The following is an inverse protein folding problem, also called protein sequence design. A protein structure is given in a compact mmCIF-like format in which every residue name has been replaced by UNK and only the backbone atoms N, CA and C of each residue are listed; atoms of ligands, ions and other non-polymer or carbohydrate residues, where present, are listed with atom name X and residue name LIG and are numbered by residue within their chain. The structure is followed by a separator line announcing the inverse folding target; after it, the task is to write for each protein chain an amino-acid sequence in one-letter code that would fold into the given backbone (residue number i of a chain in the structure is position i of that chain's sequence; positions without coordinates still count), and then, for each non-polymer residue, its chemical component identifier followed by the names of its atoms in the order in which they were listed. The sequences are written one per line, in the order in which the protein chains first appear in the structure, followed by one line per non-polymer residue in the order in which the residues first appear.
data_IF_090191330296
#
_entry.id   IF_090191330296
#
_cell.length_a   1.000
_cell.length_b   1.000
_cell.length_c   1.000
_cell.angle_alpha   90.00
_cell.angle_beta   90.00
_cell.angle_gamma   90.00
#
_symmetry.space_group_name_H-M   'P 1'
#
loop_
_entity.id
_entity.type
_entity.pdbx_description
1 polymer ?
#
# COMPACT_ATOMS: atom_id res chain seq x y z
N UNK A 1 -14.75 -29.06 1.59
CA UNK A 1 -14.10 -28.04 0.55
C UNK A 1 -12.16 -28.41 0.82
N UNK A 2 -11.81 -28.20 -0.27
CA UNK A 2 -9.99 -28.14 -0.23
C UNK A 2 -9.13 -26.74 0.27
N UNK A 3 -8.68 -27.51 1.22
CA UNK A 3 -8.04 -25.87 1.87
C UNK A 3 -6.56 -26.40 0.54
N UNK A 4 -6.66 -24.80 -0.10
CA UNK A 4 -4.87 -24.70 -1.00
C UNK A 4 -4.25 -24.23 0.05
N UNK A 5 -3.07 -24.35 0.75
CA UNK A 5 -1.78 -23.92 1.00
C UNK A 5 -0.96 -23.67 0.01
N UNK A 6 -0.47 -22.18 -0.74
CA UNK A 6 0.27 -21.86 -1.15
C UNK A 6 1.66 -22.35 -0.64
N UNK A 7 2.87 -22.94 -1.47
CA UNK A 7 3.87 -23.60 -1.19
C UNK A 7 5.10 -22.39 -1.62
N UNK A 8 5.41 -21.93 -0.07
CA UNK A 8 6.39 -20.73 -0.42
C UNK A 8 7.51 -21.66 -0.12
N UNK A 9 8.36 -21.95 -1.67
CA UNK A 9 9.56 -22.48 -1.59
C UNK A 9 11.00 -21.20 -1.28
N UNK A 10 11.24 -21.32 -0.36
CA UNK A 10 12.67 -20.34 0.20
C UNK A 10 13.61 -21.03 -0.56
N UNK A 11 13.46 -20.24 -1.70
CA UNK A 11 15.51 -19.80 -2.25
C UNK A 11 15.90 -19.08 -1.44
N UNK A 12 17.32 -20.05 -1.05
CA UNK A 12 18.01 -19.24 -0.60
C UNK A 12 19.13 -18.74 -1.20
N UNK A 13 19.13 -17.13 -1.99
CA UNK A 13 20.33 -16.61 -2.59
C UNK A 13 21.45 -16.15 -1.59
N UNK A 14 22.43 -16.64 -1.89
CA UNK A 14 23.75 -16.29 -1.20
C UNK A 14 24.53 -15.40 -2.38
N UNK A 15 23.79 -14.18 -2.13
CA UNK A 15 24.87 -13.53 -3.09
C UNK A 15 26.37 -13.32 -2.11
N UNK A 16 27.54 -13.46 -2.83
CA UNK A 16 28.64 -12.89 -2.68
C UNK A 16 29.30 -11.36 -2.55
N UNK A 17 29.66 -10.67 -1.40
CA UNK A 17 30.06 -9.65 -1.52
C UNK A 17 31.48 -9.41 -1.73
N UNK A 18 32.48 -9.26 -2.71
CA UNK A 18 33.43 -9.20 -2.91
C UNK A 18 33.62 -7.17 -2.61
N UNK A 19 34.31 -6.75 -1.79
CA UNK A 19 34.65 -5.22 -1.49
C UNK A 19 35.90 -5.08 -1.50
N UNK A 20 36.07 -3.68 -2.67
CA UNK A 20 36.74 -3.02 -2.03
C UNK A 20 38.36 -3.29 -2.53
N UNK A 21 38.73 -2.24 -3.61
CA UNK A 21 40.18 -2.24 -4.29
C UNK A 21 40.23 -0.84 -4.00
N UNK A 22 40.93 -0.11 -3.43
CA UNK A 22 41.42 1.30 -2.78
C UNK A 22 42.84 1.41 -3.44
N UNK A 23 42.75 2.10 -5.00
CA UNK A 23 43.93 2.41 -5.12
C UNK A 23 43.85 3.96 -4.79
N UNK A 24 45.01 4.30 -4.22
CA UNK A 24 45.78 6.22 -4.05
C UNK A 24 47.28 5.94 -5.22
N UNK A 25 46.84 6.59 -6.15
CA UNK A 25 48.39 6.99 -6.66
C UNK A 25 48.53 8.49 -6.26
N UNK A 26 49.93 8.94 -6.05
CA UNK A 26 50.21 10.16 -5.25
C UNK A 26 51.53 10.54 -6.66
N UNK A 27 51.76 11.63 -6.86
CA UNK A 27 53.10 12.38 -7.17
C UNK A 27 53.08 11.93 -8.44
N UNK A 28 54.03 13.04 -9.37
CA UNK A 28 54.50 14.54 -9.36
C UNK A 28 55.67 15.11 -10.81
N UNK A 29 55.23 15.95 -11.53
CA UNK A 29 56.10 16.69 -11.83
C UNK A 29 56.77 16.63 -13.21
N UNK A 30 56.43 17.56 -13.92
CA UNK A 30 57.23 18.53 -14.92
C UNK A 30 58.13 18.05 -16.19
N UNK A 31 57.72 18.78 -17.23
CA UNK A 31 58.40 18.90 -18.52
C UNK A 31 59.32 17.74 -19.34
N UNK A 32 59.01 18.09 -20.64
CA UNK A 32 59.46 17.79 -22.13
C UNK A 32 60.89 18.48 -22.80
N UNK A 33 61.89 18.05 -23.53
CA UNK A 33 61.32 17.25 -24.74
C UNK A 33 62.24 16.32 -25.95
N UNK A 34 61.67 15.67 -26.39
CA UNK A 34 61.64 14.63 -27.39
C UNK A 34 63.31 14.68 -28.30
N UNK A 35 63.58 13.61 -29.21
CA UNK A 35 62.83 12.18 -30.15
C UNK A 35 63.47 11.28 -29.78
N UNK A 36 62.88 9.93 -30.48
CA UNK A 36 63.06 8.64 -31.04
C UNK A 36 64.20 8.26 -31.63
N UNK A 37 64.47 6.60 -31.57
CA UNK A 37 63.50 6.03 -32.26
C UNK A 37 63.33 4.69 -31.65
N UNK A 38 62.09 3.94 -31.73
CA UNK A 38 61.27 2.59 -30.90
C UNK A 38 62.15 1.09 -31.42
N UNK A 39 62.52 -0.04 -30.70
CA UNK A 39 61.28 -0.91 -31.43
C UNK A 39 60.21 -1.56 -30.31
N UNK A 40 59.09 -1.47 -30.94
CA UNK A 40 58.04 -2.83 -30.82
C UNK A 40 58.26 -3.72 -29.58
N UNK A 41 56.89 -3.29 -27.99
CA UNK A 41 56.36 -4.07 -27.98
C UNK A 41 54.73 -3.79 -27.48
N UNK A 42 53.81 -4.20 -27.22
CA UNK A 42 52.59 -4.97 -27.09
C UNK A 42 51.99 -3.26 -26.59
N UNK A 43 50.67 -2.67 -27.19
CA UNK A 43 49.68 -2.38 -27.18
C UNK A 43 48.81 -3.33 -26.78
N UNK A 44 48.76 -3.15 -24.97
CA UNK A 44 47.94 -3.57 -24.31
C UNK A 44 46.65 -2.73 -24.15
N UNK A 45 45.82 -3.23 -25.24
CA UNK A 45 44.20 -3.18 -25.13
C UNK A 45 43.87 -3.52 -23.89
N UNK A 46 43.61 -2.41 -22.87
CA UNK A 46 42.71 -2.18 -21.81
C UNK A 46 41.49 -1.91 -22.25
N UNK A 47 40.88 -3.29 -22.67
CA UNK A 47 39.21 -3.56 -22.64
C UNK A 47 38.57 -2.79 -21.65
N UNK A 48 38.23 -1.21 -21.57
CA UNK A 48 36.92 -0.97 -21.06
C UNK A 48 36.41 -1.79 -20.75
N UNK A 49 35.89 -3.09 -19.85
CA UNK A 49 34.52 -3.34 -19.68
C UNK A 49 33.72 -2.27 -19.66
N UNK A 50 32.54 -2.39 -20.45
CA UNK A 50 31.41 -1.44 -20.18
C UNK A 50 30.92 -2.14 -19.49
N UNK A 51 30.66 -1.34 -18.59
CA UNK A 51 29.72 -1.56 -16.82
C UNK A 51 28.82 -1.17 -17.77
N UNK A 52 27.72 -2.13 -18.48
CA UNK A 52 26.30 -2.28 -18.69
C UNK A 52 25.89 -1.78 -17.24
N UNK A 53 25.23 -0.64 -17.51
CA UNK A 53 24.42 -0.30 -16.43
C UNK A 53 23.20 -1.28 -16.60
N UNK A 54 22.35 -2.05 -15.68
CA UNK A 54 21.66 -2.80 -16.22
C UNK A 54 20.32 -2.00 -15.95
N UNK A 55 19.79 -0.98 -16.79
CA UNK A 55 18.85 -0.96 -17.15
C UNK A 55 17.73 -1.61 -16.13
N UNK A 56 16.95 -1.09 -15.23
CA UNK A 56 16.47 -1.66 -14.12
C UNK A 56 14.87 -1.97 -14.95
N UNK A 57 14.94 -3.58 -14.37
CA UNK A 57 14.04 -4.44 -15.64
C UNK A 57 12.50 -3.71 -14.77
N UNK A 58 11.92 -3.86 -15.75
CA UNK A 58 10.07 -3.28 -15.58
C UNK A 58 9.61 -4.74 -14.87
N UNK A 59 10.43 -4.35 -13.59
CA UNK A 59 8.98 -5.90 -12.26
C UNK A 59 8.21 -5.40 -12.53
N UNK A 60 7.10 -5.88 -12.29
CA UNK A 60 5.18 -6.02 -12.61
C UNK A 60 5.48 -5.88 -10.66
N UNK A 61 5.27 -4.78 -10.22
CA UNK A 61 5.72 -4.78 -8.27
C UNK A 61 4.24 -4.81 -8.35
N UNK A 62 3.79 -5.49 -6.99
CA UNK A 62 3.07 -5.05 -5.93
C UNK A 62 2.52 -4.01 -6.30
N UNK A 63 1.29 -3.48 -6.23
CA UNK A 63 0.84 -2.44 -5.99
C UNK A 63 -0.26 -2.30 -4.38
N UNK A 64 0.31 -1.89 -3.68
CA UNK A 64 -0.52 -1.39 -2.55
C UNK A 64 -0.99 -0.40 -2.50
N UNK A 65 -2.26 0.23 -2.06
CA UNK A 65 -2.93 1.04 -2.00
C UNK A 65 -3.38 1.52 -0.13
N UNK A 66 -2.75 2.34 0.28
CA UNK A 66 -3.03 2.79 1.81
C UNK A 66 -4.16 3.96 1.84
N UNK A 67 -5.50 3.19 3.09
CA UNK A 67 -6.28 4.88 3.39
C UNK A 67 -5.46 5.94 3.75
N UNK A 68 -4.19 5.85 4.45
CA UNK A 68 -3.84 6.93 5.46
C UNK A 68 -2.43 6.88 5.14
N UNK A 69 -1.95 8.02 5.42
CA UNK A 69 -0.54 8.47 5.05
C UNK A 69 0.33 7.04 6.34
N UNK A 70 -0.31 7.25 7.59
CA UNK A 70 0.07 6.52 8.97
C UNK A 70 0.23 5.13 8.40
N UNK A 71 -0.61 4.50 7.83
CA UNK A 71 -0.51 2.99 7.05
C UNK A 71 0.21 3.24 6.10
N UNK A 72 0.50 4.18 4.84
CA UNK A 72 1.31 4.42 3.93
C UNK A 72 2.75 4.13 4.46
N UNK A 73 2.96 4.52 5.48
CA UNK A 73 4.55 5.09 6.03
C UNK A 73 5.28 4.06 6.26
N UNK A 74 3.70 3.07 7.10
CA UNK A 74 4.13 1.81 7.86
C UNK A 74 4.40 0.89 6.29
N UNK A 75 3.64 0.93 5.98
CA UNK A 75 3.76 -0.27 5.06
C UNK A 75 4.46 0.19 3.93
N UNK A 76 4.95 1.27 3.55
CA UNK A 76 6.00 1.48 2.56
C UNK A 76 7.89 1.18 3.14
N UNK A 77 7.81 1.31 4.92
CA UNK A 77 9.10 0.71 5.33
C UNK A 77 8.53 -0.84 5.17
N UNK A 78 8.04 -1.48 5.40
CA UNK A 78 7.81 -2.68 5.48
C UNK A 78 7.99 -3.56 3.90
N UNK A 79 7.36 -2.93 2.89
CA UNK A 79 7.13 -3.66 1.49
C UNK A 79 8.76 -3.22 0.57
N UNK A 80 9.43 -1.88 1.42
CA UNK A 80 10.66 -1.21 0.39
C UNK A 80 10.61 -1.88 -1.02
N UNK A 81 11.77 -2.25 -1.43
CA UNK A 81 11.67 -2.11 -3.12
C UNK A 81 10.73 -3.29 -3.63
N UNK A 82 10.04 -4.10 -3.06
CA UNK A 82 8.94 -5.16 -3.41
C UNK A 82 7.58 -4.68 -3.54
N UNK A 83 7.15 -3.46 -3.50
CA UNK A 83 6.12 -3.02 -3.40
C UNK A 83 5.82 -1.57 -4.07
N UNK A 84 5.08 -1.39 -4.77
CA UNK A 84 4.62 0.04 -4.76
C UNK A 84 3.55 0.59 -3.51
N UNK A 85 3.66 1.21 -3.52
CA UNK A 85 2.72 2.10 -2.01
C UNK A 85 2.60 3.36 -2.77
N UNK A 86 0.85 3.28 -2.97
CA UNK A 86 0.28 4.35 -3.15
C UNK A 86 -0.45 4.70 -1.67
N UNK A 87 -0.76 6.01 -1.60
CA UNK A 87 -1.69 6.66 -0.13
C UNK A 87 -2.61 7.70 -0.97
N UNK A 88 -4.19 7.19 -0.88
CA UNK A 88 -5.38 7.80 -1.36
C UNK A 88 -5.53 8.97 -0.68
N UNK A 89 -5.04 9.42 0.78
CA UNK A 89 -5.62 10.32 1.36
C UNK A 89 -4.46 11.60 1.33
N UNK A 90 -4.57 12.97 1.15
CA UNK A 90 -3.50 13.79 1.08
C UNK A 90 -2.40 13.51 2.46
N UNK A 91 -1.32 14.38 2.69
CA UNK A 91 -0.71 14.33 3.80
C UNK A 91 -1.63 15.56 4.29
N UNK A 92 -1.95 15.56 6.31
CA UNK A 92 -2.99 16.06 6.77
C UNK A 92 -4.57 16.43 6.27
N UNK A 93 -5.24 15.25 5.42
CA UNK A 93 -6.56 15.62 5.57
C UNK A 93 -6.99 14.58 6.16
N UNK A 94 -8.45 15.00 6.83
CA UNK A 94 -8.92 14.36 8.06
C UNK A 94 -9.39 13.33 7.70
N UNK A 95 -9.04 12.16 8.14
CA UNK A 95 -9.94 10.95 7.20
C UNK A 95 -11.79 11.06 7.75
N UNK A 96 -11.92 11.81 8.35
CA UNK A 96 -13.41 11.82 8.73
C UNK A 96 -14.02 12.52 7.56
N UNK A 97 -13.30 13.61 7.12
CA UNK A 97 -13.86 14.52 5.99
C UNK A 97 -13.48 14.44 4.69
N UNK A 98 -12.59 13.15 4.17
CA UNK A 98 -12.22 13.26 2.70
C UNK A 98 -13.21 12.13 2.56
N UNK A 99 -13.08 12.82 1.18
CA UNK A 99 -14.03 12.32 0.38
C UNK A 99 -13.30 11.67 -1.52
N UNK A 100 -13.19 10.12 -1.66
CA UNK A 100 -12.95 9.47 -2.21
C UNK A 100 -13.42 9.75 -3.73
N UNK A 101 -12.58 10.39 -4.95
CA UNK A 101 -12.77 10.88 -5.91
C UNK A 101 -13.23 9.30 -7.10
N UNK A 102 -13.72 9.71 -8.24
CA UNK A 102 -14.11 8.68 -9.03
C UNK A 102 -12.49 7.78 -9.23
N UNK A 103 -11.43 8.57 -9.48
CA UNK A 103 -10.04 8.06 -10.04
C UNK A 103 -9.82 7.76 -8.72
N UNK A 104 -9.45 8.15 -7.32
CA UNK A 104 -9.27 7.23 -5.81
C UNK A 104 -10.44 5.97 -6.31
N UNK A 105 -11.08 6.17 -6.30
CA UNK A 105 -12.13 4.81 -6.22
C UNK A 105 -11.96 3.70 -7.49
N UNK A 106 -10.90 4.03 -8.54
CA UNK A 106 -10.29 3.40 -9.51
C UNK A 106 -9.11 2.96 -9.06
N UNK A 107 -8.08 3.87 -8.55
CA UNK A 107 -6.74 2.91 -7.79
C UNK A 107 -7.18 2.01 -6.72
N UNK A 108 -8.21 2.13 -5.70
CA UNK A 108 -8.65 0.98 -4.91
C UNK A 108 -8.99 -0.15 -5.62
N UNK A 109 -9.51 0.00 -6.74
CA UNK A 109 -10.32 -1.50 -7.37
C UNK A 109 -8.82 -2.46 -8.18
N UNK A 110 -8.30 -1.02 -8.73
CA UNK A 110 -6.93 -2.08 -9.57
C UNK A 110 -6.28 -1.88 -8.81
N UNK A 111 -5.82 -1.88 -7.14
CA UNK A 111 -5.07 -2.31 -6.15
C UNK A 111 -4.28 -3.87 -5.96
N UNK A 112 -3.49 -4.44 -5.55
CA UNK A 112 -3.40 -5.65 -5.31
C UNK A 112 -3.97 -6.27 -4.34
N UNK A 113 -3.69 -4.61 -3.34
CA UNK A 113 -3.90 -4.90 -1.76
C UNK A 113 -4.26 -3.59 -1.40
N UNK A 114 -5.32 -3.09 -0.80
CA UNK A 114 -6.04 -1.98 0.09
C UNK A 114 -5.70 -2.27 1.53
N UNK A 115 -4.54 -1.62 2.02
CA UNK A 115 -4.98 -1.09 3.77
C UNK A 115 -5.29 0.01 4.23
N UNK A 116 -6.60 -0.25 4.76
CA UNK A 116 -7.52 0.40 5.72
C UNK A 116 -7.33 0.28 7.00
N UNK A 117 -7.61 1.19 7.74
CA UNK A 117 -7.29 1.63 9.20
C UNK A 117 -8.31 0.68 9.90
N UNK A 118 -10.13 1.18 9.73
CA UNK A 118 -11.43 0.70 9.90
C UNK A 118 -11.73 1.56 11.50
N UNK A 119 -12.42 0.97 12.12
CA UNK A 119 -13.28 1.84 13.19
C UNK A 119 -13.83 3.03 12.95
N UNK A 120 -14.26 2.84 12.13
CA UNK A 120 -15.20 4.34 11.43
C UNK A 120 -14.13 5.49 11.40
N UNK A 121 -12.78 5.34 10.91
CA UNK A 121 -11.56 6.24 10.12
C UNK A 121 -12.09 6.62 9.49
N UNK A 122 -12.13 5.96 8.08
CA UNK A 122 -12.33 6.48 6.98
C UNK A 122 -13.80 6.04 6.43
N UNK A 123 -14.78 6.75 7.34
CA UNK A 123 -16.43 6.44 6.85
C UNK A 123 -16.64 6.57 5.73
N UNK A 124 -16.55 7.88 4.74
CA UNK A 124 -16.85 8.04 3.30
C UNK A 124 -16.12 6.93 2.34
N UNK A 125 -15.29 6.08 2.51
CA UNK A 125 -14.82 5.34 2.08
C UNK A 125 -15.12 4.07 2.13
N UNK A 126 -15.98 3.64 3.28
CA UNK A 126 -16.32 2.38 3.47
C UNK A 126 -17.28 1.82 2.54
N UNK A 127 -17.97 2.29 1.66
CA UNK A 127 -18.71 1.91 0.39
C UNK A 127 -18.23 1.50 -0.50
N UNK A 128 -16.78 2.09 -0.78
CA UNK A 128 -15.74 1.90 -1.81
C UNK A 128 -15.25 0.39 -1.65
N UNK A 129 -14.72 0.77 -0.05
CA UNK A 129 -13.95 -0.61 0.53
C UNK A 129 -14.61 -1.41 0.08
N UNK A 130 -15.98 -2.05 0.59
CA UNK A 130 -16.92 -2.69 0.64
C UNK A 130 -16.84 -3.75 -0.65
N UNK A 131 -17.38 -2.07 -1.98
CA UNK A 131 -17.30 -2.57 -3.09
C UNK A 131 -16.13 -3.38 -3.99
N UNK A 132 -14.56 -3.22 -3.37
CA UNK A 132 -13.62 -3.47 -3.90
C UNK A 132 -13.30 -5.48 -3.35
N UNK A 133 -13.72 -5.55 -1.91
CA UNK A 133 -13.89 -6.90 -1.76
C UNK A 133 -15.25 -7.43 -2.44
N UNK A 134 -16.34 -7.13 -2.49
CA UNK A 134 -17.39 -7.43 -3.30
C UNK A 134 -16.98 -8.26 -4.60
N UNK A 135 -15.99 -7.26 -5.57
CA UNK A 135 -15.51 -7.40 -6.92
C UNK A 135 -14.34 -8.66 -6.95
N UNK A 136 -13.82 -8.45 -5.72
CA UNK A 136 -13.34 -9.91 -5.04
C UNK A 136 -11.44 -9.17 -4.97
N UNK A 137 -11.29 -7.90 -5.03
CA UNK A 137 -10.04 -7.26 -4.44
C UNK A 137 -9.63 -7.81 -2.77
N UNK A 138 -8.65 -7.30 -2.53
CA UNK A 138 -8.06 -7.64 -1.49
C UNK A 138 -7.99 -6.50 0.08
N UNK A 139 -8.82 -6.69 0.47
CA UNK A 139 -8.52 -5.49 1.98
C UNK A 139 -8.25 -5.49 3.27
N UNK A 140 -7.24 -5.00 3.34
CA UNK A 140 -6.84 -5.39 4.87
C UNK A 140 -7.28 -4.60 5.97
N UNK A 141 -8.02 -5.01 6.66
CA UNK A 141 -8.75 -4.00 7.79
C UNK A 141 -8.10 -3.81 9.33
N UNK A 142 -6.95 -2.78 9.43
CA UNK A 142 -6.39 -3.22 10.88
C UNK A 142 -6.88 -3.56 11.75
N UNK A 143 -7.80 -2.91 11.95
CA UNK A 143 -9.32 -2.87 12.91
C UNK A 143 -9.26 -4.15 13.36
N UNK A 144 -9.55 -4.78 12.62
CA UNK A 144 -10.00 -6.51 12.02
C UNK A 144 -9.17 -7.59 13.20
N UNK A 145 -7.90 -6.52 13.63
CA UNK A 145 -6.83 -7.60 14.25
C UNK A 145 -6.88 -6.92 15.58
N UNK A 146 -7.14 -6.13 15.97
CA UNK A 146 -6.96 -5.29 17.26
C UNK A 146 -7.84 -5.72 18.03
N UNK A 147 -7.87 -5.33 19.55
CA UNK A 147 -8.66 -4.90 20.94
C UNK A 147 -8.66 -3.65 21.20
N UNK A 148 -9.97 -2.61 20.42
CA UNK A 148 -9.62 -1.38 20.43
C UNK A 148 -10.27 -1.08 22.29
N UNK A 149 -9.71 -0.03 22.29
CA UNK A 149 -10.08 0.74 24.12
C UNK A 149 -11.64 1.62 23.51
N UNK A 150 -12.34 0.75 24.45
CA UNK A 150 -13.74 1.29 24.69
C UNK A 150 -13.37 2.83 24.74
N UNK A 151 -14.39 3.53 23.97
CA UNK A 151 -15.27 5.19 23.76
C UNK A 151 -15.77 5.16 25.14
N UNK A 152 -15.40 5.94 26.71
CA UNK A 152 -15.45 6.58 27.35
C UNK A 152 -15.95 7.91 27.38
N UNK A 153 -17.02 8.33 27.19
CA UNK A 153 -17.69 10.11 26.95
C UNK A 153 -18.01 10.19 28.76
N UNK A 154 -16.81 11.15 29.69
CA UNK A 154 -17.53 11.78 31.05
C UNK A 154 -18.17 13.21 30.87
N UNK A 155 -18.86 13.27 29.67
CA UNK A 155 -19.63 14.46 29.61
C UNK A 155 -21.31 13.96 29.98
N UNK A 156 -21.93 15.37 29.95
CA UNK A 156 -23.26 15.10 30.40
C UNK A 156 -23.94 14.23 29.43
N UNK A 157 -24.57 12.69 29.82
CA UNK A 157 -24.73 11.52 28.93
C UNK A 157 -25.83 12.18 28.35
N UNK A 158 -25.96 11.70 27.25
CA UNK A 158 -27.18 10.97 26.47
C UNK A 158 -27.45 9.59 26.94
N UNK A 159 -28.32 9.34 27.36
CA UNK A 159 -28.26 7.90 27.31
C UNK A 159 -29.45 7.33 26.37
N UNK A 160 -28.49 6.36 25.38
CA UNK A 160 -29.27 5.60 24.49
C UNK A 160 -30.50 4.80 25.13
N UNK A 161 -31.54 5.35 25.24
CA UNK A 161 -32.69 4.36 25.73
C UNK A 161 -32.71 3.04 24.33
N UNK A 162 -32.63 2.30 25.14
CA UNK A 162 -33.35 0.97 24.52
C UNK A 162 -34.59 1.10 24.14
N UNK A 163 -34.86 1.95 23.01
CA UNK A 163 -36.71 1.91 22.14
C UNK A 163 -36.81 0.22 22.17
N UNK A 164 -37.38 -0.53 23.52
CA UNK A 164 -37.95 -1.66 23.18
C UNK A 164 -39.70 -1.59 22.25
N UNK A 165 -39.12 -1.55 20.80
CA UNK A 165 -39.95 -1.97 20.22
C UNK A 165 -41.04 -2.70 20.58
N UNK A 166 -41.82 -2.99 21.29
CA UNK A 166 -42.71 -3.62 22.01
C UNK A 166 -43.41 -3.59 20.93
N UNK A 167 -43.85 -4.68 19.92
CA UNK A 167 -44.87 -4.86 19.10
C UNK A 167 -46.67 -4.88 20.11
N UNK A 168 -47.47 -3.80 19.55
CA UNK A 168 -49.06 -4.14 19.75
C UNK A 168 -49.39 -3.97 18.74
N UNK A 169 -50.12 -4.93 18.11
CA UNK A 169 -51.26 -5.57 17.51
C UNK A 169 -51.86 -4.98 17.98
N UNK A 170 -53.05 -3.83 17.24
CA UNK A 170 -54.81 -3.60 17.98
C UNK A 170 -55.60 -3.52 16.29
N UNK A 171 -55.91 -4.56 15.87
CA UNK A 171 -57.10 -4.62 15.19
C UNK A 171 -58.20 -3.78 15.22
N UNK A 172 -57.92 -3.04 14.04
CA UNK A 172 -59.45 -1.73 14.36
C UNK A 172 -60.13 -2.32 12.69
N UNK A 173 -61.19 -3.33 13.09
CA UNK A 173 -62.26 -3.64 12.02
C UNK A 173 -63.17 -2.44 12.22
N UNK A 174 -63.51 -1.96 11.26
CA UNK A 174 -64.44 -0.79 10.62
C UNK A 174 -64.69 -0.90 9.23
N UNK A 175 -65.77 -2.25 8.99
CA UNK A 175 -66.86 -2.46 8.56
C UNK A 175 -68.15 -1.22 8.28
N UNK A 176 -67.90 -0.39 7.57
CA UNK A 176 -69.38 0.25 7.06
C UNK A 176 -69.28 0.33 5.81
N UNK A 177 -70.62 -0.93 5.41
CA UNK A 177 -71.66 -0.14 4.33
C UNK A 177 -72.23 0.56 4.54
N UNK A 178 -72.49 1.06 3.26
CA UNK A 178 -74.03 1.65 3.04
C UNK A 178 -74.62 2.27 1.72
N UNK A 179 -75.32 1.38 1.20
CA UNK A 179 -76.00 1.53 -0.08
C UNK A 179 -75.85 2.85 -0.99
N UNK A 180 -76.30 2.67 -2.64
CA UNK A 180 -77.17 2.75 -3.32
C UNK A 180 -77.64 4.43 -2.99
N UNK A 181 -77.22 5.42 -4.69
CA UNK A 181 -78.25 5.72 -5.57
C UNK A 181 -77.70 6.26 -6.64
#
# INVERSE_FOLDING_TARGET
MRSRTPNLARRRSLALLAVLGLVLAACGGAAEPEPDPEPAAEEAEAEAEEVQEEEPEDVDRVHIVATTSILGDIVSTLAQDDAEVTVIMPPGADPHGFEPSASDGRILREADLVVANGLMLEENLVSVLEAVEEEGGNVFTLADLLDPIPFEWDGPGHSHGDDDHGDAHDDDDHGHSHDDD
#
